data_IF_304985373009
#
_entry.id   IF_304985373009
#
_cell.length_a   1.000
_cell.length_b   1.000
_cell.length_c   1.000
_cell.angle_alpha   90.00
_cell.angle_beta   90.00
_cell.angle_gamma   90.00
#
_symmetry.space_group_name_H-M   'P 1'
#
loop_
_entity.id
_entity.type
_entity.pdbx_description
1 polymer ?
#
# COMPACT_ATOMS: atom_id res chain seq x y z
N UNK A 1 24.27 -14.29 3.94
CA UNK A 1 25.81 -13.66 3.92
C UNK A 1 25.97 -12.27 3.60
N UNK A 2 25.91 -11.41 4.14
CA UNK A 2 26.64 -9.90 4.28
C UNK A 2 27.94 -8.98 4.94
N UNK A 3 27.66 -8.43 5.98
CA UNK A 3 28.39 -7.46 6.73
C UNK A 3 29.50 -8.54 7.37
N UNK A 4 28.90 -9.54 8.03
CA UNK A 4 29.71 -11.02 8.79
C UNK A 4 30.18 -11.43 7.82
N UNK A 5 30.27 -11.24 6.92
CA UNK A 5 31.02 -12.46 6.04
C UNK A 5 31.82 -11.51 5.15
N UNK A 6 32.23 -9.82 5.82
CA UNK A 6 33.36 -9.20 4.53
C UNK A 6 32.64 -9.03 2.76
N UNK A 7 31.89 -10.05 2.43
CA UNK A 7 30.74 -10.36 1.27
C UNK A 7 30.20 -10.43 0.89
N UNK A 8 29.25 -10.38 0.03
CA UNK A 8 27.47 -10.86 -0.33
C UNK A 8 27.11 -9.81 -1.24
N UNK A 9 25.96 -9.73 -1.02
CA UNK A 9 24.64 -9.33 -2.06
C UNK A 9 25.67 -7.58 -2.53
N UNK A 10 26.59 -6.98 -1.03
CA UNK A 10 26.68 -5.76 -1.21
C UNK A 10 28.34 -5.91 -0.51
N UNK A 11 29.54 -5.78 -1.36
CA UNK A 11 30.93 -5.33 -0.67
C UNK A 11 31.11 -3.74 -0.40
N UNK A 12 31.44 -3.21 1.23
CA UNK A 12 32.20 -2.07 1.34
C UNK A 12 33.88 -1.76 1.15
N UNK A 13 34.24 -0.96 0.24
CA UNK A 13 35.47 -1.05 0.56
C UNK A 13 36.01 0.44 0.84
N UNK A 14 37.02 0.57 1.82
CA UNK A 14 37.31 1.38 2.75
C UNK A 14 37.86 2.44 1.60
N UNK A 15 37.29 3.52 1.60
CA UNK A 15 38.38 4.96 0.49
C UNK A 15 39.45 5.46 1.34
N UNK A 16 39.63 6.03 0.99
CA UNK A 16 41.17 6.63 1.41
C UNK A 16 41.37 7.52 2.66
N UNK A 17 41.80 8.29 3.57
CA UNK A 17 41.29 9.00 4.70
C UNK A 17 40.78 10.46 4.14
N UNK A 18 39.54 10.66 4.34
CA UNK A 18 38.65 11.72 4.19
C UNK A 18 38.30 11.27 3.37
N UNK A 19 37.53 10.17 2.19
CA UNK A 19 36.11 9.77 1.69
C UNK A 19 35.40 8.61 1.91
N UNK A 20 34.39 8.51 1.82
CA UNK A 20 33.25 8.21 2.19
C UNK A 20 33.77 6.47 1.64
N UNK A 21 33.49 5.56 2.30
CA UNK A 21 33.28 4.33 2.03
C UNK A 21 32.61 3.69 0.86
N UNK A 22 33.48 2.90 -0.28
CA UNK A 22 32.61 3.29 -1.28
C UNK A 22 31.71 1.43 -1.24
N UNK A 23 30.20 1.74 -1.27
CA UNK A 23 29.40 0.41 -1.21
C UNK A 23 29.20 0.00 -2.84
N UNK A 24 30.26 -1.43 -2.87
CA UNK A 24 29.75 -2.03 -4.62
C UNK A 24 28.56 -2.89 -4.17
N UNK A 25 27.69 -3.34 -5.54
CA UNK A 25 26.75 -4.28 -5.30
C UNK A 25 27.27 -5.55 -6.80
N UNK A 26 26.76 -6.27 -6.28
CA UNK A 26 26.75 -7.33 -7.31
C UNK A 26 25.53 -7.58 -8.26
N UNK A 27 26.38 -7.32 -9.45
CA UNK A 27 25.43 -7.92 -10.59
C UNK A 27 24.75 -9.19 -10.52
N UNK A 28 24.03 -9.38 -10.77
CA UNK A 28 23.22 -10.45 -10.96
C UNK A 28 23.43 -11.91 -12.19
N UNK A 29 24.13 -11.00 -13.42
CA UNK A 29 24.24 -11.65 -14.27
C UNK A 29 25.83 -12.27 -14.93
N UNK A 30 26.52 -11.02 -14.32
CA UNK A 30 28.11 -11.12 -14.77
C UNK A 30 28.83 -11.72 -12.86
N UNK A 31 27.99 -11.53 -11.71
CA UNK A 31 28.86 -11.79 -10.26
C UNK A 31 29.42 -10.63 -10.40
N UNK A 32 29.94 -9.72 -11.21
CA UNK A 32 30.87 -8.80 -10.54
C UNK A 32 30.20 -7.97 -10.01
N UNK A 33 31.39 -6.93 -8.96
CA UNK A 33 31.31 -5.88 -8.42
C UNK A 33 30.79 -4.96 -8.83
N UNK A 34 29.91 -4.02 -9.03
CA UNK A 34 29.89 -2.55 -9.56
C UNK A 34 29.71 -1.38 -8.44
N UNK A 35 30.12 -0.04 -8.70
CA UNK A 35 29.90 0.87 -7.90
C UNK A 35 28.17 0.96 -7.66
N UNK A 36 27.68 1.04 -6.15
CA UNK A 36 26.23 0.85 -6.32
C UNK A 36 25.95 2.30 -7.54
N UNK A 37 24.92 1.75 -8.17
CA UNK A 37 24.14 2.93 -8.44
C UNK A 37 22.34 3.36 -8.01
N UNK A 38 22.24 4.17 -7.33
CA UNK A 38 20.65 4.80 -6.63
C UNK A 38 19.99 4.70 -8.12
N UNK A 39 18.43 3.77 -7.76
CA UNK A 39 17.73 4.16 -9.30
C UNK A 39 17.18 5.40 -9.42
N UNK A 40 16.92 6.20 -10.31
CA UNK A 40 16.67 7.61 -10.36
C UNK A 40 15.60 7.52 -11.03
N UNK A 41 14.09 8.18 -10.37
CA UNK A 41 12.87 7.32 -11.20
C UNK A 41 12.67 8.82 -11.06
N UNK A 42 12.40 9.99 -12.34
CA UNK A 42 11.93 11.32 -12.52
C UNK A 42 10.28 11.36 -11.31
N UNK A 43 9.98 10.84 -12.00
CA UNK A 43 8.26 10.27 -10.95
C UNK A 43 8.20 10.18 -9.45
N UNK A 44 9.48 9.90 -9.09
CA UNK A 44 9.73 9.67 -7.83
C UNK A 44 10.12 11.01 -7.58
N UNK A 45 10.86 11.10 -7.68
CA UNK A 45 11.69 12.82 -7.31
C UNK A 45 10.73 14.08 -7.52
N UNK A 46 9.96 13.53 -8.41
CA UNK A 46 8.65 14.85 -8.51
C UNK A 46 7.71 14.71 -7.12
N UNK A 47 7.31 13.40 -6.90
CA UNK A 47 6.82 12.54 -5.77
C UNK A 47 7.08 12.87 -4.04
N UNK A 48 8.79 13.50 -4.13
CA UNK A 48 9.06 13.54 -2.49
C UNK A 48 8.85 15.03 -2.78
N UNK A 49 8.47 15.80 -3.71
CA UNK A 49 8.10 17.65 -3.20
C UNK A 49 6.04 17.83 -2.83
N UNK A 50 5.54 16.55 -2.64
CA UNK A 50 4.06 16.49 -2.12
C UNK A 50 3.94 16.01 -0.97
N UNK A 51 3.90 16.90 -0.13
CA UNK A 51 3.58 16.36 1.47
C UNK A 51 2.56 15.76 1.98
N UNK A 52 1.04 15.84 1.17
CA UNK A 52 0.34 14.50 1.60
C UNK A 52 0.37 13.66 0.91
N UNK A 53 0.42 12.38 1.59
CA UNK A 53 0.28 11.24 1.44
C UNK A 53 -0.43 10.60 0.15
N UNK A 54 -1.77 10.89 0.25
CA UNK A 54 -2.91 10.88 -0.67
C UNK A 54 -2.42 11.52 -2.07
N UNK A 55 -2.31 12.67 -2.25
CA UNK A 55 -2.08 13.18 -3.31
C UNK A 55 -0.67 12.58 -4.21
N UNK A 56 -0.03 12.47 -2.96
CA UNK A 56 1.57 11.53 -3.03
C UNK A 56 1.08 10.23 -4.13
N UNK A 57 0.27 9.53 -3.43
CA UNK A 57 -0.40 8.32 -3.95
C UNK A 57 -0.70 8.31 -5.49
N UNK A 58 -1.73 9.52 -5.60
CA UNK A 58 -3.08 9.37 -6.55
C UNK A 58 -1.60 9.64 -7.39
N UNK A 59 -0.77 10.94 -7.72
CA UNK A 59 0.68 11.18 -8.38
C UNK A 59 1.54 9.62 -8.77
N UNK A 60 1.61 8.81 -8.37
CA UNK A 60 2.68 8.14 -8.47
C UNK A 60 1.84 7.05 -9.12
N UNK A 61 0.63 6.90 -8.77
CA UNK A 61 -0.15 5.96 -9.54
C UNK A 61 -0.73 6.58 -10.47
N UNK A 62 -0.72 7.50 -11.15
CA UNK A 62 -1.07 8.45 -12.75
C UNK A 62 -2.68 8.41 -12.75
N UNK A 63 -3.63 8.66 -11.14
CA UNK A 63 -4.53 8.55 -10.95
C UNK A 63 -4.94 9.97 -11.51
N UNK A 64 -4.15 11.21 -10.38
CA UNK A 64 -4.26 12.43 -10.76
C UNK A 64 -2.65 13.71 -11.30
N UNK A 65 -3.31 14.34 -12.05
CA UNK A 65 -2.59 15.01 -12.56
C UNK A 65 -1.60 14.60 -14.33
N UNK A 66 -0.86 13.99 -13.82
CA UNK A 66 0.22 13.16 -14.52
C UNK A 66 -0.15 12.37 -14.49
N UNK A 67 -0.75 11.84 -15.99
CA UNK A 67 -1.01 10.17 -16.46
C UNK A 67 -0.32 9.76 -16.67
N UNK A 68 0.14 8.31 -16.60
CA UNK A 68 0.83 6.84 -16.79
C UNK A 68 1.76 7.47 -17.58
N UNK A 69 2.70 7.82 -17.13
CA UNK A 69 4.00 8.09 -18.03
C UNK A 69 4.38 6.67 -19.22
N UNK A 70 4.85 6.52 -20.27
CA UNK A 70 5.10 6.00 -20.83
C UNK A 70 6.74 5.41 -20.76
N UNK A 71 6.87 4.30 -20.00
CA UNK A 71 8.15 4.04 -19.55
C UNK A 71 8.59 3.94 -17.81
N UNK A 72 7.60 4.42 -17.49
CA UNK A 72 7.21 4.52 -15.91
C UNK A 72 7.18 3.32 -15.07
N UNK A 73 8.56 2.25 -14.87
CA UNK A 73 8.82 1.11 -14.57
C UNK A 73 8.12 1.12 -13.09
N UNK A 74 8.56 2.75 -12.37
CA UNK A 74 8.19 2.91 -10.45
C UNK A 74 6.65 2.56 -10.45
N UNK A 75 5.76 3.58 -11.38
CA UNK A 75 4.28 3.42 -11.16
C UNK A 75 3.80 2.35 -11.65
N UNK A 76 4.48 1.93 -12.94
CA UNK A 76 3.42 0.36 -12.88
C UNK A 76 3.54 -1.06 -12.11
N UNK A 77 4.92 -0.85 -11.63
CA UNK A 77 5.25 -1.69 -9.90
C UNK A 77 4.37 -1.74 -8.85
N UNK A 78 4.06 -0.22 -8.58
CA UNK A 78 3.86 0.47 -7.36
C UNK A 78 2.04 0.41 -7.80
N UNK A 79 1.71 0.37 -8.85
CA UNK A 79 0.17 0.31 -9.27
C UNK A 79 0.00 -1.50 -9.11
N UNK A 80 0.82 -2.26 -9.41
CA UNK A 80 0.39 -3.81 -9.44
C UNK A 80 0.70 -3.94 -8.33
N UNK A 81 1.54 -3.80 -7.14
CA UNK A 81 1.76 -4.48 -5.94
C UNK A 81 0.22 -3.43 -5.04
N UNK A 82 -0.02 -2.41 -4.92
CA UNK A 82 -1.18 -1.56 -4.88
C UNK A 82 -2.42 -2.20 -4.83
N UNK A 83 -3.02 -3.08 -6.46
CA UNK A 83 -4.28 -3.42 -6.90
C UNK A 83 -3.91 -4.79 -6.15
N UNK A 84 -2.80 -5.40 -5.66
CA UNK A 84 -3.44 -6.85 -5.34
C UNK A 84 -3.19 -6.79 -3.78
N UNK A 85 -2.20 -5.97 -3.26
CA UNK A 85 -2.42 -5.54 -1.51
C UNK A 85 -4.32 -5.41 -1.40
N UNK A 86 -4.63 -4.41 -1.85
CA UNK A 86 -5.73 -3.90 -1.69
C UNK A 86 -7.07 -4.98 -2.14
N UNK A 87 -6.84 -5.70 -3.77
CA UNK A 87 -7.74 -7.14 -3.36
C UNK A 87 -7.29 -8.00 -2.61
N UNK A 88 -5.86 -8.28 -1.58
CA UNK A 88 -5.87 -9.39 -0.92
C UNK A 88 -6.79 -9.14 0.29
N UNK A 89 -6.72 -7.62 0.83
CA UNK A 89 -6.68 -7.35 1.91
C UNK A 89 -8.61 -7.01 1.74
N UNK A 90 -9.00 -6.95 1.13
CA UNK A 90 -10.49 -7.12 0.98
C UNK A 90 -10.99 -8.51 1.20
N UNK A 91 -10.12 -9.21 0.30
CA UNK A 91 -10.51 -10.59 0.87
C UNK A 91 -10.83 -11.74 1.82
N UNK A 92 -9.98 -10.76 3.02
CA UNK A 92 -9.42 -11.48 4.37
C UNK A 92 -10.73 -10.84 5.10
N UNK A 93 -11.10 -9.44 4.97
CA UNK A 93 -12.42 -8.87 5.64
C UNK A 93 -12.97 -10.17 5.67
N UNK A 94 -13.98 -9.99 7.29
CA UNK A 94 -14.52 -11.23 7.77
C UNK A 94 -13.55 -12.93 7.85
N UNK A 95 -12.76 -12.68 7.44
CA UNK A 95 -12.09 -13.89 7.31
C UNK A 95 -10.93 -13.89 9.33
N UNK A 96 -10.24 -12.58 8.89
CA UNK A 96 -9.24 -12.30 9.80
C UNK A 96 -9.37 -11.26 10.60
N UNK A 97 -10.61 -10.43 10.17
CA UNK A 97 -10.65 -9.16 11.15
C UNK A 97 -12.61 -9.08 10.74
N UNK A 98 -13.06 -8.40 11.85
CA UNK A 98 -14.29 -7.77 11.77
C UNK A 98 -14.58 -6.73 10.69
N UNK A 99 -13.82 -6.06 11.24
CA UNK A 99 -13.57 -4.73 10.21
C UNK A 99 -12.16 -4.18 9.71
N UNK A 100 -12.69 -3.50 8.96
CA UNK A 100 -11.53 -2.59 7.84
C UNK A 100 -10.46 -1.93 9.10
N UNK A 101 -10.94 -1.66 10.11
CA UNK A 101 -10.53 -0.53 10.86
C UNK A 101 -9.17 -1.07 11.61
N UNK A 102 -9.92 -2.41 12.04
CA UNK A 102 -8.40 -3.28 12.86
C UNK A 102 -7.65 -3.70 11.77
N UNK A 103 -7.66 -4.12 10.42
CA UNK A 103 -7.01 -4.15 9.42
C UNK A 103 -5.80 -3.25 9.34
N UNK A 104 -6.72 -1.99 9.08
CA UNK A 104 -5.16 -0.91 8.86
C UNK A 104 -4.74 -0.21 10.04
N UNK A 105 -5.69 -0.35 11.31
CA UNK A 105 -4.84 -0.35 12.63
C UNK A 105 -3.11 -1.76 12.88
N UNK A 106 -3.65 -2.85 12.49
CA UNK A 106 -2.73 -3.46 12.74
C UNK A 106 -1.46 -3.66 11.56
N UNK A 107 -1.76 -2.95 10.56
CA UNK A 107 -0.94 -2.29 9.18
C UNK A 107 0.13 -1.12 9.96
N UNK A 108 -0.44 -0.13 10.66
CA UNK A 108 -0.03 1.31 11.35
C UNK A 108 0.83 0.97 12.22
N UNK A 109 0.52 0.05 13.66
CA UNK A 109 1.17 -0.53 14.44
C UNK A 109 2.14 -1.20 14.16
N UNK A 110 1.94 -2.31 13.46
CA UNK A 110 2.73 -3.64 13.22
C UNK A 110 3.97 -3.08 12.06
N UNK A 111 3.64 -2.54 11.45
CA UNK A 111 4.26 -2.42 10.28
C UNK A 111 4.96 -0.46 10.16
N UNK A 112 4.52 0.07 11.16
CA UNK A 112 4.75 1.72 11.06
C UNK A 112 4.12 2.19 9.74
N UNK A 113 3.52 1.80 9.41
CA UNK A 113 2.62 2.24 7.89
C UNK A 113 2.06 3.63 8.41
N UNK A 114 2.02 4.84 7.89
CA UNK A 114 1.36 6.03 7.41
C UNK A 114 -0.44 5.77 7.48
N UNK A 115 -0.91 5.35 6.47
CA UNK A 115 -2.15 4.65 6.17
C UNK A 115 -2.10 3.20 6.33
N UNK A 116 -3.18 2.84 6.54
CA UNK A 116 -3.55 1.26 6.27
C UNK A 116 -3.57 0.89 4.83
N UNK A 117 -3.52 -0.17 4.66
CA UNK A 117 -4.63 -0.67 2.83
C UNK A 117 -5.53 -0.33 2.82
N UNK A 118 -6.92 0.19 3.66
CA UNK A 118 -8.44 0.32 3.33
C UNK A 118 -8.17 2.37 3.39
N UNK A 119 -7.27 2.71 4.04
CA UNK A 119 -6.61 4.16 3.87
C UNK A 119 -6.44 4.77 2.95
N UNK A 120 -5.47 3.87 2.40
CA UNK A 120 -4.69 4.13 0.86
C UNK A 120 -5.58 4.10 -0.02
N UNK A 121 -6.61 3.01 -0.41
CA UNK A 121 -7.48 2.94 -0.85
C UNK A 121 -8.38 3.78 -1.02
N UNK A 122 -8.83 4.93 -0.11
CA UNK A 122 -9.54 5.50 -0.06
C UNK A 122 -9.27 6.80 -0.51
N UNK A 123 -7.64 6.99 0.14
CA UNK A 123 -7.00 7.98 -0.50
C UNK A 123 -6.65 7.93 -2.21
N UNK A 124 -6.46 7.00 -2.44
CA UNK A 124 -5.82 6.36 -4.30
C UNK A 124 -7.38 6.98 -5.26
N UNK A 125 -8.48 6.56 -4.28
CA UNK A 125 -10.09 6.97 -5.24
C UNK A 125 -10.07 5.54 -4.85
N UNK A 126 -11.61 4.88 -4.54
CA UNK A 126 -12.01 2.99 -4.94
C UNK A 126 -12.80 3.17 -5.96
N UNK A 127 -13.77 4.14 -6.37
CA UNK A 127 -14.43 3.85 -8.23
C UNK A 127 -13.18 4.07 -9.33
N UNK A 128 -12.64 5.23 -9.15
CA UNK A 128 -11.32 4.86 -10.00
C UNK A 128 -10.31 3.79 -10.09
N UNK A 129 -9.86 3.80 -9.32
CA UNK A 129 -8.71 2.16 -9.02
C UNK A 129 -10.13 0.88 -9.38
N UNK A 130 -10.77 0.61 -8.64
CA UNK A 130 -11.53 -0.42 -9.54
C UNK A 130 -11.86 -0.43 -10.98
N UNK A 131 -12.25 0.90 -11.62
CA UNK A 131 -12.77 0.72 -12.77
C UNK A 131 -11.28 0.85 -13.68
N UNK A 132 -9.96 0.89 -13.33
CA UNK A 132 -9.02 0.45 -13.85
C UNK A 132 -8.58 -0.42 -13.92
N UNK A 133 -9.10 -1.63 -12.25
CA UNK A 133 -8.45 -3.08 -12.24
C UNK A 133 -9.40 -3.56 -13.37
N UNK A 134 -10.83 -3.34 -13.42
CA UNK A 134 -11.82 -4.39 -14.24
C UNK A 134 -11.26 -4.21 -15.66
N UNK A 135 -10.66 -2.53 -16.12
CA UNK A 135 -10.46 -2.29 -17.48
C UNK A 135 -8.98 -3.30 -17.96
N UNK A 136 -8.33 -3.58 -16.83
CA UNK A 136 -7.17 -4.56 -16.70
C UNK A 136 -7.49 -5.63 -17.02
N UNK A 137 -8.53 -6.21 -16.60
CA UNK A 137 -9.12 -7.89 -16.13
C UNK A 137 -8.24 -7.93 -14.89
N UNK A 138 -7.91 -7.56 -13.96
CA UNK A 138 -7.47 -7.85 -12.53
C UNK A 138 -8.73 -7.97 -11.97
N UNK A 139 -8.11 -9.15 -10.73
CA UNK A 139 -9.08 -9.65 -9.82
C UNK A 139 -9.47 -8.39 -9.04
N UNK A 140 -11.12 -8.27 -8.56
CA UNK A 140 -11.62 -7.16 -7.69
C UNK A 140 -12.38 -8.24 -6.57
N UNK A 141 -12.43 -7.81 -5.32
CA UNK A 141 -12.91 -8.62 -4.32
C UNK A 141 -14.57 -8.34 -4.22
N UNK A 142 -15.21 -8.83 -4.17
CA UNK A 142 -16.57 -8.71 -4.07
C UNK A 142 -17.14 -7.70 -2.97
N UNK A 143 -16.61 -7.87 -2.22
CA UNK A 143 -17.00 -6.94 -0.73
C UNK A 143 -16.85 -5.39 -1.96
N UNK A 144 -15.85 -5.07 -2.45
CA UNK A 144 -15.35 -3.81 -2.78
C UNK A 144 -16.87 -3.37 -4.11
N UNK A 145 -16.92 -4.55 -4.95
CA UNK A 145 -18.08 -4.20 -5.75
C UNK A 145 -19.27 -4.03 -4.66
N UNK A 146 -19.80 -5.05 -3.40
CA UNK A 146 -21.15 -4.53 -2.85
C UNK A 146 -20.85 -3.01 -2.63
N UNK A 147 -19.86 -3.09 -1.63
CA UNK A 147 -19.99 -1.52 -1.36
C UNK A 147 -19.80 0.02 -2.36
N UNK A 148 -19.57 -0.65 -3.95
CA UNK A 148 -19.98 0.92 -5.04
C UNK A 148 -21.32 0.21 -5.33
N UNK A 149 -22.19 -0.74 -5.64
CA UNK A 149 -23.54 -0.92 -5.93
C UNK A 149 -23.83 -0.54 -4.65
N UNK A 150 -23.71 -0.36 -3.32
CA UNK A 150 -24.19 0.27 -2.05
C UNK A 150 -24.59 1.62 -2.64
N UNK A 151 -23.66 2.68 -3.78
CA UNK A 151 -23.46 4.01 -3.48
C UNK A 151 -22.88 4.46 -2.68
N UNK A 152 -21.56 3.75 -2.22
CA UNK A 152 -20.59 4.76 -1.16
C UNK A 152 -19.35 4.70 -2.11
N UNK A 153 -18.62 5.30 -2.14
CA UNK A 153 -17.62 5.62 -2.53
C UNK A 153 -16.30 5.48 -1.73
N UNK A 154 -16.24 5.47 -0.59
CA UNK A 154 -15.21 5.28 -0.10
C UNK A 154 -15.65 4.02 1.30
N UNK A 155 -14.38 3.30 1.89
CA UNK A 155 -14.80 2.85 2.87
C UNK A 155 -14.71 3.11 4.47
N UNK A 156 -14.40 4.44 4.41
CA UNK A 156 -14.36 5.18 5.46
C UNK A 156 -15.80 5.73 5.74
N UNK A 157 -16.36 6.76 6.70
CA UNK A 157 -17.02 7.48 6.51
C UNK A 157 -16.65 8.76 7.59
N UNK A 158 -16.66 9.91 7.37
CA UNK A 158 -16.00 11.33 8.06
C UNK A 158 -17.24 11.26 8.98
N UNK A 159 -17.12 10.89 10.30
CA UNK A 159 -17.85 11.36 11.42
C UNK A 159 -17.56 12.57 12.45
N UNK A 160 -18.17 13.22 11.78
CA UNK A 160 -17.68 14.83 12.62
C UNK A 160 -17.81 14.88 14.50
N UNK A 161 -18.42 13.56 15.14
CA UNK A 161 -18.40 13.71 16.14
C UNK A 161 -16.96 13.49 16.83
N UNK A 162 -16.42 12.39 16.44
CA UNK A 162 -14.63 12.47 16.93
C UNK A 162 -14.07 12.94 16.68
N UNK A 163 -13.05 13.35 17.42
CA UNK A 163 -11.92 14.52 17.22
C UNK A 163 -10.38 13.92 17.33
N UNK A 164 -10.87 12.54 16.71
CA UNK A 164 -9.58 11.83 16.25
C UNK A 164 -9.70 10.37 15.21
N UNK A 165 -9.64 10.76 14.25
CA UNK A 165 -8.92 9.62 13.40
C UNK A 165 -10.24 8.73 12.64
N UNK A 166 -10.40 8.79 11.20
CA UNK A 166 -11.87 8.27 10.55
C UNK A 166 -12.06 7.17 11.21
N UNK A 167 -13.56 7.13 12.01
CA UNK A 167 -13.42 6.17 13.05
C UNK A 167 -15.00 5.68 12.95
N UNK A 168 -15.64 5.62 11.58
CA UNK A 168 -17.43 5.14 11.28
C UNK A 168 -17.17 4.11 10.28
N UNK A 169 -17.54 2.87 10.53
CA UNK A 169 -17.98 1.92 9.64
C UNK A 169 -19.23 2.35 9.04
N UNK A 170 -19.14 1.64 7.67
CA UNK A 170 -20.39 1.88 6.57
C UNK A 170 -20.91 -0.04 6.55
N UNK A 171 -21.90 0.05 7.70
CA UNK A 171 -22.75 -0.99 7.68
C UNK A 171 -22.20 -2.55 7.72
N UNK A 172 -22.39 -2.91 9.64
CA UNK A 172 -22.37 -3.71 9.94
C UNK A 172 -23.37 -5.27 8.91
N UNK A 173 -22.89 -6.04 8.68
CA UNK A 173 -23.26 -7.65 8.52
C UNK A 173 -23.47 -8.30 9.20
N UNK A 174 -24.80 -8.03 9.75
CA UNK A 174 -24.80 -8.72 10.86
C UNK A 174 -25.82 -10.17 10.18
N UNK A 175 -24.76 -10.98 9.76
CA UNK A 175 -25.46 -12.25 10.28
C UNK A 175 -25.90 -12.88 11.65
N UNK A 176 -27.12 -12.81 11.43
CA UNK A 176 -27.99 -13.65 12.47
C UNK A 176 -27.12 -14.96 13.13
N UNK A 177 -26.85 -14.59 14.52
CA UNK A 177 -26.56 -15.92 15.76
C UNK A 177 -27.85 -15.35 16.70
N UNK A 178 -28.75 -16.10 16.89
CA UNK A 178 -29.62 -16.07 17.79
C UNK A 178 -29.08 -16.06 19.02
N UNK A 179 -29.96 -14.84 20.12
CA UNK A 179 -29.55 -15.09 21.31
C UNK A 179 -29.73 -16.38 22.23
N UNK A 180 -28.76 -16.76 22.62
CA UNK A 180 -28.77 -17.57 24.01
C UNK A 180 -28.43 -16.91 25.12
N UNK A 181 -30.17 -17.60 25.74
CA UNK A 181 -30.10 -17.10 27.18
C UNK A 181 -29.34 -17.14 28.29
N UNK A 182 -29.01 -16.29 28.93
CA UNK A 182 -27.42 -16.83 30.43
C UNK A 182 -28.71 -16.84 31.76
N UNK A 183 -29.16 -18.22 31.57
CA UNK A 183 -29.38 -18.92 33.00
C UNK A 183 -29.94 -20.00 33.09
N UNK A 184 -28.79 -21.01 33.73
CA UNK A 184 -29.32 -22.11 34.54
C UNK A 184 -28.38 -23.01 34.69
N UNK A 185 -27.48 -23.05 35.78
CA UNK A 185 -26.94 -23.87 36.76
C UNK A 185 -25.29 -23.97 35.89
#
# INVERSE_FOLDING_TARGET
LGDKTKAGFYKKVKAAEGQEDERLAVDWKTLEYHPRQKPKFPLLDMAKNVEETGARLRMLLGLEGVGPQKGDKAGAFLWSALSDLWTYSANRVAEISDTVVEIDRAMRLGFNWELGPFELWDAAGVEITVARMKKENRAVAPNVEKLLASGKKSWYKDDPTTASTRGGLVGGIRSGRGRRNPKAW
#
